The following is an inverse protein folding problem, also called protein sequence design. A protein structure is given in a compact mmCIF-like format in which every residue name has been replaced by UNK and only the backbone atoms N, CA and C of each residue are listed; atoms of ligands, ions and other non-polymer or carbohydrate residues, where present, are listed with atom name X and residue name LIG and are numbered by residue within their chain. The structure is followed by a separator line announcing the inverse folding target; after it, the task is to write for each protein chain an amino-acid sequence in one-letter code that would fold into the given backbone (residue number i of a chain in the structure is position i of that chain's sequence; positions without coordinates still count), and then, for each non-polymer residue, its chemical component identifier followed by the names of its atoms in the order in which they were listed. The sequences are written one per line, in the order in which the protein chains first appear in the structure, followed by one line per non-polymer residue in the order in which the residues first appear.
data_IF_306750303799
#
_entry.id   IF_306750303799
#
_cell.length_a   1.000
_cell.length_b   1.000
_cell.length_c   1.000
_cell.angle_alpha   90.00
_cell.angle_beta   90.00
_cell.angle_gamma   90.00
#
_symmetry.space_group_name_H-M   'P 1'
#
loop_
_entity.id
_entity.type
_entity.pdbx_description
1 polymer ?
#
# COMPACT_ATOMS: atom_id res chain seq x y z
N UNK A 1 -22.29 33.67 -6.22
CA UNK A 1 -21.03 33.15 -6.76
C UNK A 1 -19.91 32.54 -5.74
N UNK A 2 -20.19 31.33 -5.48
CA UNK A 2 -19.58 30.59 -4.11
C UNK A 2 -18.05 30.37 -4.87
N UNK A 3 -16.75 31.25 -3.91
CA UNK A 3 -15.75 31.08 -4.24
C UNK A 3 -15.41 29.74 -3.53
N UNK A 4 -14.71 28.91 -4.75
CA UNK A 4 -14.29 27.31 -4.13
C UNK A 4 -12.62 27.61 -3.70
N UNK A 5 -12.80 28.26 -2.37
CA UNK A 5 -11.43 27.84 -0.86
C UNK A 5 -10.79 26.46 -1.45
N UNK A 6 -9.99 26.31 -2.14
CA UNK A 6 -9.76 24.77 -2.09
C UNK A 6 -9.16 24.94 -0.92
N UNK A 7 -9.90 23.18 -0.69
CA UNK A 7 -9.62 22.48 0.55
C UNK A 7 -8.36 22.59 1.48
N UNK A 8 -8.49 23.26 3.09
CA UNK A 8 -7.51 23.26 3.82
C UNK A 8 -6.31 21.80 3.70
N UNK A 9 -5.17 22.09 3.54
CA UNK A 9 -4.12 20.88 3.44
C UNK A 9 -4.48 20.20 4.67
N UNK A 10 -5.33 19.54 4.85
CA UNK A 10 -5.36 18.41 6.05
C UNK A 10 -4.54 17.26 6.53
N UNK A 11 -3.01 17.97 6.54
CA UNK A 11 -2.09 17.15 6.30
C UNK A 11 -1.63 17.08 7.76
N UNK A 12 -1.21 15.94 8.44
CA UNK A 12 -1.44 16.04 10.05
C UNK A 12 0.02 15.25 10.07
N UNK A 13 1.21 15.55 10.56
CA UNK A 13 2.33 14.80 10.89
C UNK A 13 1.96 13.70 12.08
N UNK A 14 2.41 12.26 11.58
CA UNK A 14 2.33 11.53 13.04
C UNK A 14 3.14 11.30 14.00
N UNK A 15 2.72 11.12 15.14
CA UNK A 15 3.69 10.81 16.11
C UNK A 15 4.45 9.86 16.34
N UNK A 16 5.61 9.87 17.20
CA UNK A 16 6.78 8.62 17.25
C UNK A 16 5.59 7.70 17.39
N UNK A 17 4.80 7.47 18.56
CA UNK A 17 3.81 6.64 18.93
C UNK A 17 3.08 5.61 17.20
N UNK A 18 2.94 6.51 16.84
CA UNK A 18 2.03 6.10 15.81
C UNK A 18 3.29 5.31 14.05
N UNK A 19 4.61 6.47 14.15
CA UNK A 19 5.35 5.87 13.15
C UNK A 19 5.88 4.69 13.84
N UNK A 20 6.19 3.71 14.82
CA UNK A 20 6.55 2.79 15.71
C UNK A 20 5.30 1.71 15.29
N UNK A 21 3.81 2.12 15.31
CA UNK A 21 2.83 0.94 14.84
C UNK A 21 2.95 1.03 13.69
N UNK A 22 3.26 2.03 12.90
CA UNK A 22 3.61 1.77 10.98
C UNK A 22 4.81 0.79 10.80
N UNK A 23 5.90 1.38 11.44
CA UNK A 23 7.03 0.39 11.37
C UNK A 23 6.53 -1.09 11.83
N UNK A 24 6.21 -1.46 12.72
CA UNK A 24 5.59 -2.92 13.30
C UNK A 24 4.64 -3.58 12.10
N UNK A 25 3.80 -2.58 11.30
CA UNK A 25 2.98 -3.49 10.32
C UNK A 25 3.66 -3.22 8.97
N UNK A 26 4.56 -2.63 9.00
CA UNK A 26 5.44 -3.02 7.77
C UNK A 26 6.46 -3.82 7.81
N UNK A 27 7.28 -4.03 9.11
CA UNK A 27 7.99 -4.89 9.52
C UNK A 27 7.74 -6.70 9.43
N UNK A 28 6.50 -6.59 10.12
CA UNK A 28 5.86 -7.80 10.60
C UNK A 28 5.46 -8.78 9.53
N UNK A 29 5.70 -10.18 9.33
CA UNK A 29 5.95 -11.15 8.66
C UNK A 29 4.09 -11.35 8.70
N UNK A 30 3.41 -11.34 7.44
CA UNK A 30 2.27 -11.53 7.07
C UNK A 30 2.22 -13.23 6.15
N UNK A 31 1.42 -13.93 6.28
CA UNK A 31 1.21 -15.41 5.42
C UNK A 31 0.17 -14.78 4.11
N UNK A 32 0.75 -15.09 3.15
CA UNK A 32 0.06 -15.35 1.83
C UNK A 32 -0.18 -16.87 1.11
N UNK A 33 -1.11 -16.97 1.33
CA UNK A 33 -1.51 -18.51 1.06
C UNK A 33 -1.31 -18.70 -0.82
N UNK A 34 -0.72 -19.79 -1.20
CA UNK A 34 -0.64 -20.49 -2.32
C UNK A 34 -2.24 -21.11 -2.49
N UNK A 35 -2.53 -20.86 -3.45
CA UNK A 35 -3.91 -21.46 -4.14
C UNK A 35 -3.67 -22.75 -4.62
N UNK A 36 -4.17 -24.23 -3.85
CA UNK A 36 -3.92 -25.43 -4.67
C UNK A 36 -2.47 -25.72 -3.83
N UNK A 37 -1.15 -26.59 -4.49
CA UNK A 37 -0.13 -27.21 -4.04
C UNK A 37 1.01 -26.13 -3.40
N UNK A 38 0.62 -24.69 -3.70
CA UNK A 38 1.86 -23.63 -3.76
C UNK A 38 1.78 -23.23 -2.16
N UNK A 39 2.84 -23.02 -1.68
CA UNK A 39 2.98 -22.87 -0.40
C UNK A 39 2.91 -21.68 -0.17
N UNK A 40 2.29 -21.32 1.41
CA UNK A 40 2.43 -20.78 1.99
C UNK A 40 3.52 -19.71 2.07
N UNK A 41 3.73 -18.63 1.72
CA UNK A 41 4.62 -17.26 2.19
C UNK A 41 4.80 -16.60 2.62
N UNK A 42 5.90 -16.36 3.59
CA UNK A 42 5.97 -15.29 4.71
C UNK A 42 6.81 -14.04 4.12
N UNK A 43 5.84 -13.27 4.20
CA UNK A 43 6.51 -11.87 3.66
C UNK A 43 6.33 -10.42 4.69
N UNK A 44 6.95 -9.74 4.74
CA UNK A 44 7.09 -8.13 5.09
C UNK A 44 6.21 -7.74 3.81
N UNK A 45 5.19 -6.75 4.34
CA UNK A 45 4.21 -5.62 3.70
C UNK A 45 5.63 -4.94 2.89
N UNK A 46 6.62 -4.08 3.23
CA UNK A 46 7.65 -3.50 3.65
C UNK A 46 8.59 -4.25 2.13
N UNK A 47 8.72 -5.44 1.86
CA UNK A 47 9.49 -6.18 0.93
C UNK A 47 8.29 -5.94 -0.82
N UNK A 48 7.25 -6.14 -0.10
CA UNK A 48 6.25 -6.04 -1.68
C UNK A 48 6.38 -5.11 -2.16
N UNK A 49 6.37 -3.74 -1.42
CA UNK A 49 6.33 -2.64 -2.03
C UNK A 49 7.39 -2.48 -2.36
N UNK A 50 8.60 -2.55 -1.71
CA UNK A 50 10.07 -2.79 -2.79
C UNK A 50 9.99 -2.66 -3.81
N UNK A 51 9.62 -4.86 -3.89
CA UNK A 51 10.01 -5.19 -5.18
C UNK A 51 8.57 -4.62 -5.99
N UNK A 52 7.25 -4.63 -6.11
CA UNK A 52 6.47 -3.89 -6.64
C UNK A 52 7.40 -2.19 -7.52
N UNK A 53 7.61 -1.61 -6.25
CA UNK A 53 7.83 -0.14 -7.40
C UNK A 53 9.30 -0.31 -7.76
N UNK A 54 10.25 -1.49 -7.04
CA UNK A 54 11.44 -1.49 -8.38
C UNK A 54 11.13 -2.02 -9.81
N UNK A 55 9.82 -2.93 -9.73
CA UNK A 55 9.64 -3.51 -11.27
C UNK A 55 9.15 -2.31 -11.81
N UNK A 56 8.19 -1.62 -11.17
CA UNK A 56 7.26 -0.38 -12.11
C UNK A 56 8.32 0.27 -12.38
N UNK A 57 9.25 0.92 -11.60
CA UNK A 57 10.16 1.76 -12.26
C UNK A 57 11.21 1.22 -12.90
N UNK A 58 11.55 -0.20 -13.42
CA UNK A 58 12.33 -1.05 -14.76
C UNK A 58 11.02 -0.81 -15.83
N UNK A 59 9.79 -1.26 -15.60
CA UNK A 59 8.75 -0.81 -16.81
C UNK A 59 9.01 0.22 -17.22
N UNK A 60 9.34 1.56 -16.89
CA UNK A 60 9.37 3.02 -16.93
C UNK A 60 7.72 3.34 -16.54
N UNK A 61 7.01 2.94 -15.41
CA UNK A 61 5.72 3.40 -15.08
C UNK A 61 6.28 4.34 -13.81
N UNK A 62 5.93 4.99 -13.99
CA UNK A 62 6.27 6.26 -12.48
C UNK A 62 5.07 6.27 -11.47
N UNK A 63 5.58 5.59 -10.19
CA UNK A 63 5.38 5.80 -8.90
C UNK A 63 5.17 6.85 -8.17
N UNK A 64 4.76 7.94 -8.33
CA UNK A 64 4.72 9.13 -7.67
C UNK A 64 4.60 8.67 -6.21
N UNK A 65 3.66 8.31 -5.32
CA UNK A 65 3.62 7.81 -4.08
C UNK A 65 2.80 6.23 -3.68
N UNK A 66 3.44 5.86 -2.57
CA UNK A 66 3.07 4.44 -1.70
C UNK A 66 1.99 5.24 -0.77
N UNK A 67 0.56 4.37 -0.64
CA UNK A 67 0.04 4.87 0.78
C UNK A 67 -0.66 3.69 1.35
N UNK A 68 -0.49 3.34 2.99
CA UNK A 68 -1.47 3.04 3.59
C UNK A 68 -2.73 3.07 3.85
N UNK A 69 -3.91 2.57 3.41
CA UNK A 69 -5.15 3.14 3.60
C UNK A 69 -6.16 1.78 4.58
N UNK A 70 -6.73 1.96 4.36
CA UNK A 70 -7.95 1.25 4.97
C UNK A 70 -7.97 1.53 6.67
N UNK A 71 -8.18 -0.33 7.54
CA UNK A 71 -8.32 -0.15 8.78
C UNK A 71 -6.90 -0.17 9.16
N UNK A 72 -5.89 -0.91 8.52
CA UNK A 72 -4.61 -0.76 8.97
C UNK A 72 -3.79 0.62 9.11
N UNK A 73 -4.43 1.63 8.16
CA UNK A 73 -3.89 3.41 8.39
C UNK A 73 -5.08 3.66 9.87
N UNK A 74 -6.32 3.73 10.22
CA UNK A 74 -7.18 3.60 11.04
C UNK A 74 -6.41 2.81 12.66
N UNK A 75 -5.87 2.42 12.20
CA UNK A 75 -5.32 1.31 13.52
C UNK A 75 -3.80 1.95 13.96
N UNK A 76 -3.29 2.84 12.95
CA UNK A 76 -1.86 3.67 13.40
C UNK A 76 -2.24 4.61 14.02
N UNK A 77 -3.24 5.45 13.50
CA UNK A 77 -3.29 6.51 14.06
C UNK A 77 -4.34 6.74 15.15
N UNK A 78 -5.13 5.85 15.90
CA UNK A 78 -5.81 5.49 17.15
C UNK A 78 -5.28 4.60 17.94
N UNK A 79 -4.81 3.55 17.89
CA UNK A 79 -4.30 2.25 18.10
C UNK A 79 -5.14 1.37 19.28
N UNK A 80 -5.81 0.52 18.46
CA UNK A 80 -7.31 0.01 19.41
C UNK A 80 -6.38 -0.82 20.46
N UNK A 81 -6.55 -0.48 21.60
CA UNK A 81 -6.33 -0.97 22.93
C UNK A 81 -6.55 -2.50 23.43
N UNK A 82 -6.53 -3.48 22.32
CA UNK A 82 -6.85 -4.90 22.19
C UNK A 82 -6.31 -5.83 20.64
N UNK A 83 -5.35 -6.36 20.80
CA UNK A 83 -5.53 -7.45 19.81
C UNK A 83 -6.34 -7.42 18.51
N UNK A 84 -6.63 -6.44 18.12
CA UNK A 84 -7.77 -6.38 16.92
C UNK A 84 -7.08 -6.28 15.43
N UNK A 85 -7.35 -7.34 14.88
CA UNK A 85 -6.36 -7.76 13.92
C UNK A 85 -6.53 -6.20 12.65
N UNK A 86 -5.94 -5.52 11.82
CA UNK A 86 -6.08 -4.91 10.72
C UNK A 86 -6.31 -6.05 9.37
N UNK A 87 -7.09 -6.48 9.08
CA UNK A 87 -7.44 -7.24 7.70
C UNK A 87 -7.36 -6.70 6.67
N UNK A 88 -7.02 -5.58 6.51
CA UNK A 88 -6.75 -4.89 5.18
C UNK A 88 -5.49 -4.13 4.90
N UNK A 89 -4.71 -4.68 4.24
CA UNK A 89 -3.27 -3.27 3.70
C UNK A 89 -3.60 -3.00 2.13
N UNK A 90 -3.93 -1.97 2.07
CA UNK A 90 -4.23 -1.39 0.54
C UNK A 90 -3.32 -0.31 0.45
N UNK A 91 -2.18 -0.41 -1.15
CA UNK A 91 -2.03 0.27 -1.73
C UNK A 91 -2.77 1.57 -2.73
N UNK A 92 -2.25 2.51 -3.07
CA UNK A 92 -2.96 2.78 -4.16
C UNK A 92 -1.89 3.94 -4.60
N UNK A 93 -1.34 3.97 -6.24
CA UNK A 93 -0.53 5.45 -6.99
C UNK A 93 -1.83 6.10 -7.11
N UNK A 94 -1.14 7.11 -7.21
CA UNK A 94 -2.01 8.42 -7.23
C UNK A 94 -2.19 9.03 -8.54
N UNK A 95 -1.72 8.36 -9.43
CA UNK A 95 -1.81 8.81 -11.05
C UNK A 95 -2.40 7.83 -11.63
N UNK A 96 -3.15 7.95 -13.19
CA UNK A 96 -3.64 6.88 -14.19
C UNK A 96 -2.20 6.62 -14.31
N UNK A 97 -2.71 4.94 -14.11
CA UNK A 97 -1.55 4.10 -15.38
C UNK A 97 -2.10 4.73 -16.79
N UNK A 98 -1.79 5.20 -17.08
CA UNK A 98 -2.40 5.40 -18.57
C UNK A 98 -1.94 4.12 -19.31
N UNK A 99 -2.60 3.55 -19.75
CA UNK A 99 -3.15 2.79 -20.73
C UNK A 99 -1.61 2.85 -21.76
N UNK A 100 -0.66 2.84 -21.76
CA UNK A 100 0.57 3.23 -22.52
C UNK A 100 1.20 1.44 -22.60
N UNK A 101 1.31 0.51 -21.87
CA UNK A 101 1.76 -0.49 -21.96
C UNK A 101 1.24 -2.18 -21.30
N UNK A 102 -0.12 -1.50 -21.50
CA UNK A 102 -1.19 -3.15 -21.56
C UNK A 102 -1.40 -3.49 -22.95
N UNK A 103 -0.13 -4.09 -23.45
CA UNK A 103 0.16 -4.62 -24.90
C UNK A 103 0.71 -5.86 -24.66
N UNK A 104 1.14 -6.42 -23.23
CA UNK A 104 1.50 -7.98 -23.26
C UNK A 104 0.85 -8.55 -22.68
N UNK A 105 -0.75 -9.23 -22.79
CA UNK A 105 -0.92 -10.30 -22.72
C UNK A 105 -2.18 -10.87 -24.07
N UNK A 106 -1.40 -11.02 -24.91
CA UNK A 106 -1.71 -11.57 -26.45
C UNK A 106 -1.03 -12.85 -26.01
N UNK A 107 -2.37 -13.99 -25.65
CA UNK A 107 -2.28 -15.32 -25.70
C UNK A 107 -2.77 -15.64 -27.21
N UNK A 108 -1.45 -16.15 -27.85
CA UNK A 108 -1.66 -17.05 -28.86
C UNK A 108 -0.82 -18.43 -28.19
N UNK A 109 -1.28 -19.28 -28.89
CA UNK A 109 -2.30 -20.22 -29.68
C UNK A 109 -3.65 -20.98 -29.09
#
# INVERSE_FOLDING_TARGET
MRLLSSPPNISSVLSWEQVQRLDLILTESIPIHGRGNFPTLQMKPRQIVTAVRSRMREQRIHVRDVRLNGSAASHVLHGDSGLGSYHTFSLRSTHNILASHLNCFSTTS
#
